data_IF_348329471880
#
_entry.id   IF_348329471880
#
_cell.length_a   1.000
_cell.length_b   1.000
_cell.length_c   1.000
_cell.angle_alpha   90.00
_cell.angle_beta   90.00
_cell.angle_gamma   90.00
#
_symmetry.space_group_name_H-M   'P 1'
#
loop_
_entity.id
_entity.type
_entity.pdbx_description
1 polymer ?
#
# COMPACT_ATOMS: atom_id res chain seq x y z
N UNK A 1 7.51 17.03 -14.85
CA UNK A 1 8.12 16.05 -14.64
C UNK A 1 7.90 15.71 -13.33
N UNK A 2 6.75 15.03 -12.56
CA UNK A 2 6.76 14.54 -11.49
C UNK A 2 8.28 14.26 -10.43
N UNK A 3 7.50 13.92 -9.14
CA UNK A 3 9.27 13.37 -8.44
C UNK A 3 8.70 11.71 -9.33
N UNK A 4 7.81 10.90 -8.97
CA UNK A 4 7.05 9.80 -9.70
C UNK A 4 8.08 9.63 -10.83
N UNK A 5 7.62 10.26 -12.09
CA UNK A 5 8.04 10.12 -12.99
C UNK A 5 9.80 10.02 -13.46
N UNK A 6 10.38 11.32 -12.39
CA UNK A 6 12.16 10.98 -12.27
C UNK A 6 12.58 9.61 -11.88
N UNK A 7 11.89 9.29 -10.81
CA UNK A 7 12.79 7.91 -10.41
C UNK A 7 12.07 6.19 -11.43
N UNK A 8 10.76 6.89 -12.42
CA UNK A 8 10.63 5.68 -13.08
C UNK A 8 11.90 5.89 -14.38
N UNK A 9 12.24 7.15 -14.40
CA UNK A 9 13.24 7.17 -15.75
C UNK A 9 15.06 7.01 -15.02
N UNK A 10 14.59 6.86 -13.55
CA UNK A 10 15.76 6.13 -13.07
C UNK A 10 16.13 4.59 -13.16
N UNK A 11 14.65 4.08 -13.33
CA UNK A 11 14.84 2.60 -13.51
C UNK A 11 15.15 2.13 -15.08
N UNK A 12 14.55 2.89 -16.21
CA UNK A 12 14.88 2.75 -16.69
C UNK A 12 16.00 3.10 -17.70
N UNK A 13 16.63 4.02 -17.04
CA UNK A 13 18.37 4.20 -16.86
C UNK A 13 19.19 2.90 -16.43
N UNK A 14 18.63 2.46 -15.25
CA UNK A 14 19.44 1.10 -15.09
C UNK A 14 19.56 0.16 -15.83
N UNK A 15 18.24 -0.18 -16.30
CA UNK A 15 18.14 -1.06 -17.84
C UNK A 15 18.79 -0.85 -18.69
N UNK A 16 19.00 0.55 -19.23
CA UNK A 16 19.69 1.18 -20.41
C UNK A 16 20.93 0.96 -20.71
N UNK A 17 21.92 0.87 -19.42
CA UNK A 17 23.22 0.91 -19.20
C UNK A 17 23.53 -1.06 -18.55
N UNK A 18 22.54 -1.41 -19.13
CA UNK A 18 22.90 -2.80 -19.27
C UNK A 18 22.57 -3.64 -18.20
N UNK A 19 22.07 -2.91 -17.06
CA UNK A 19 21.55 -3.91 -16.03
C UNK A 19 20.40 -4.94 -16.50
N UNK A 20 20.33 -5.58 -15.94
CA UNK A 20 19.03 -6.60 -16.13
C UNK A 20 18.19 -6.47 -15.11
N UNK A 21 16.67 -6.79 -15.27
CA UNK A 21 15.77 -7.06 -14.42
C UNK A 21 15.11 -8.62 -14.80
N UNK A 22 14.51 -9.56 -13.54
CA UNK A 22 14.58 -9.09 -12.42
C UNK A 22 15.66 -8.37 -11.15
N UNK A 23 15.52 -7.19 -10.38
CA UNK A 23 16.63 -6.81 -9.66
C UNK A 23 15.77 -6.67 -8.65
N UNK A 24 16.20 -6.31 -7.38
CA UNK A 24 15.51 -5.99 -6.18
C UNK A 24 15.99 -3.82 -6.21
N UNK A 25 14.64 -3.30 -5.68
CA UNK A 25 14.86 -2.13 -5.39
C UNK A 25 15.99 -1.29 -4.95
N UNK A 26 16.21 -1.84 -3.83
CA UNK A 26 17.68 -1.69 -2.88
C UNK A 26 18.95 -1.72 -4.32
N UNK A 27 19.30 -2.56 -5.07
CA UNK A 27 20.09 -2.73 -6.17
C UNK A 27 19.87 -1.68 -7.14
N UNK A 28 18.40 -1.41 -7.55
CA UNK A 28 18.39 -0.51 -8.24
C UNK A 28 18.85 0.79 -7.52
N UNK A 29 18.44 1.39 -6.66
CA UNK A 29 18.95 2.55 -5.42
C UNK A 29 19.76 2.36 -5.29
N UNK A 30 20.88 1.84 -5.31
CA UNK A 30 22.03 1.30 -5.03
C UNK A 30 22.73 2.00 -5.94
N UNK A 31 22.31 2.02 -7.17
CA UNK A 31 23.25 1.90 -8.33
C UNK A 31 22.65 3.28 -8.74
N UNK A 32 21.53 4.17 -8.54
CA UNK A 32 20.98 5.60 -8.86
C UNK A 32 22.27 6.17 -7.75
N UNK A 33 22.28 6.10 -6.62
CA UNK A 33 23.13 7.11 -6.12
C UNK A 33 24.08 7.12 -6.55
N UNK A 34 24.67 5.24 -6.73
CA UNK A 34 26.39 5.44 -6.90
C UNK A 34 26.74 6.30 -8.41
N UNK A 35 25.59 6.56 -9.21
CA UNK A 35 25.91 7.03 -10.43
C UNK A 35 25.17 8.45 -10.41
N UNK A 36 25.01 9.38 -9.18
CA UNK A 36 24.20 10.83 -8.93
C UNK A 36 23.12 10.88 -9.29
N UNK A 37 22.56 9.65 -9.81
CA UNK A 37 21.30 9.99 -10.53
C UNK A 37 20.24 10.12 -9.38
N UNK A 38 20.53 10.17 -8.01
CA UNK A 38 19.30 10.26 -7.13
C UNK A 38 19.87 11.21 -5.64
N UNK A 39 19.24 11.56 -5.34
CA UNK A 39 19.95 12.44 -4.06
C UNK A 39 18.27 12.59 -2.84
N UNK A 40 18.95 13.02 -1.78
CA UNK A 40 17.60 12.63 -0.76
C UNK A 40 16.92 13.87 -1.19
N UNK A 41 15.66 14.05 -1.06
CA UNK A 41 14.98 15.06 -0.92
C UNK A 41 14.37 15.81 -0.42
N UNK A 42 14.77 16.94 -0.12
CA UNK A 42 14.28 18.10 0.76
C UNK A 42 12.77 18.09 1.24
N UNK A 43 12.59 17.07 1.76
CA UNK A 43 11.24 17.18 2.56
C UNK A 43 11.14 17.95 3.81
N UNK A 44 10.56 18.70 4.14
CA UNK A 44 10.32 18.88 6.01
C UNK A 44 10.38 18.03 6.25
N UNK A 45 10.75 18.29 7.61
CA UNK A 45 11.18 17.10 9.12
C UNK A 45 9.94 16.76 9.32
N UNK A 46 8.68 17.96 9.60
CA UNK A 46 7.63 17.75 10.02
C UNK A 46 6.92 16.16 8.96
N UNK A 47 6.95 16.44 7.48
CA UNK A 47 6.76 15.63 6.88
C UNK A 47 7.03 14.33 6.76
N UNK A 48 8.45 14.39 7.28
CA UNK A 48 8.98 12.64 7.36
C UNK A 48 8.37 12.42 8.64
N UNK A 49 8.25 12.87 9.99
CA UNK A 49 7.93 12.65 10.72
C UNK A 49 6.19 12.28 10.87
N UNK A 50 5.74 12.70 10.06
CA UNK A 50 3.91 12.58 10.13
C UNK A 50 4.15 11.19 8.92
N UNK A 51 5.07 10.56 8.01
CA UNK A 51 4.74 9.97 7.52
C UNK A 51 5.25 8.22 8.17
N UNK A 52 6.43 8.58 9.00
CA UNK A 52 6.98 7.17 10.50
C UNK A 52 5.84 7.60 11.26
N UNK A 53 5.09 8.52 11.68
CA UNK A 53 4.03 8.52 12.86
C UNK A 53 2.77 7.07 11.88
N UNK A 54 2.33 7.71 10.84
CA UNK A 54 1.45 6.97 10.23
C UNK A 54 1.75 5.53 9.89
N UNK A 55 2.59 5.21 9.63
CA UNK A 55 3.47 3.48 9.82
C UNK A 55 2.87 2.91 10.86
N UNK A 56 3.67 4.03 12.02
CA UNK A 56 3.27 3.41 13.26
C UNK A 56 2.04 3.31 13.72
N UNK A 57 1.36 4.07 13.51
CA UNK A 57 -0.13 4.04 13.66
C UNK A 57 -0.82 2.67 13.14
N UNK A 58 -0.61 2.16 12.13
CA UNK A 58 -1.12 1.29 11.50
C UNK A 58 -0.68 -0.05 12.15
N UNK A 59 0.62 0.21 12.74
CA UNK A 59 1.18 -1.15 13.10
C UNK A 59 0.94 -1.38 14.60
N UNK A 60 0.10 -0.63 15.34
CA UNK A 60 -0.37 -0.54 16.91
C UNK A 60 -1.63 -1.52 16.64
N UNK A 61 -1.36 -2.22 17.09
CA UNK A 61 -2.40 -3.50 17.38
C UNK A 61 -2.52 -3.70 19.11
N UNK A 62 -3.38 -4.42 19.26
CA UNK A 62 -4.36 -4.87 20.19
C UNK A 62 -4.96 -6.23 20.42
N UNK A 63 -4.96 -6.74 21.35
CA UNK A 63 -6.02 -7.63 21.18
C UNK A 63 -7.24 -7.62 22.13
N UNK A 64 -8.16 -7.82 20.87
CA UNK A 64 -9.74 -7.15 21.87
C UNK A 64 -10.24 -8.62 23.05
N UNK A 65 -11.41 -8.62 23.20
CA UNK A 65 -11.96 -9.27 24.49
C UNK A 65 -12.28 -10.50 23.92
N UNK A 66 -12.59 -10.53 22.26
CA UNK A 66 -12.48 -11.82 21.99
C UNK A 66 -11.60 -12.59 21.63
N UNK A 67 -10.30 -11.89 21.85
CA UNK A 67 -9.15 -12.72 21.62
C UNK A 67 -8.45 -12.05 20.23
N UNK A 68 -9.18 -11.22 19.30
CA UNK A 68 -8.43 -10.89 17.85
C UNK A 68 -7.62 -9.89 18.03
N UNK A 69 -6.30 -9.67 17.53
CA UNK A 69 -5.23 -9.17 17.48
C UNK A 69 -5.77 -8.08 15.98
N UNK A 70 -6.32 -6.43 16.51
CA UNK A 70 -6.75 -5.40 15.64
C UNK A 70 -6.08 -4.26 15.83
N UNK A 71 -6.02 -3.50 14.59
CA UNK A 71 -5.53 -2.36 14.87
C UNK A 71 -6.06 -1.27 15.72
N UNK A 72 -5.74 -0.56 16.16
CA UNK A 72 -6.82 0.36 17.56
C UNK A 72 -7.10 1.99 16.81
N UNK A 73 -5.76 2.18 15.68
CA UNK A 73 -6.04 3.89 15.26
C UNK A 73 -6.16 3.38 13.54
N UNK A 74 -7.25 4.47 13.16
CA UNK A 74 -7.93 3.88 12.14
C UNK A 74 -8.01 5.21 11.56
N UNK A 75 -7.90 6.01 9.97
CA UNK A 75 -7.43 7.00 9.72
C UNK A 75 -8.91 7.26 8.58
N UNK A 76 -9.54 8.46 8.51
CA UNK A 76 -10.51 8.74 7.94
C UNK A 76 -10.06 10.14 7.26
N UNK A 77 -10.19 9.81 5.61
CA UNK A 77 -10.14 11.28 5.40
C UNK A 77 -11.40 12.15 5.05
N UNK A 78 -11.31 13.28 5.48
CA UNK A 78 -12.73 14.01 5.18
C UNK A 78 -12.41 15.52 4.77
N UNK A 79 -13.23 16.30 3.84
CA UNK A 79 -13.24 17.18 3.91
C UNK A 79 -13.63 18.41 4.40
N UNK A 80 -12.88 19.32 4.77
CA UNK A 80 -12.99 20.00 6.29
C UNK A 80 -12.15 21.49 5.70
N UNK A 81 -13.31 22.61 5.52
CA UNK A 81 -13.07 23.92 4.72
C UNK A 81 -12.69 24.04 3.16
N UNK A 82 -12.88 23.02 2.74
CA UNK A 82 -12.45 22.89 1.16
C UNK A 82 -11.44 21.83 1.13
N UNK A 83 -10.70 21.62 2.33
CA UNK A 83 -9.23 20.71 2.10
C UNK A 83 -9.35 19.46 2.73
N UNK A 84 -8.91 18.51 2.19
CA UNK A 84 -9.10 16.82 2.52
C UNK A 84 -7.77 16.82 3.52
N UNK A 85 -8.27 16.13 4.61
CA UNK A 85 -7.46 15.63 5.49
C UNK A 85 -7.47 14.34 6.22
N UNK A 86 -6.19 13.99 6.29
CA UNK A 86 -6.67 12.71 7.00
C UNK A 86 -6.48 12.55 8.55
N UNK A 87 -7.43 12.13 9.25
CA UNK A 87 -7.80 12.24 10.98
C UNK A 87 -7.57 10.79 11.26
N UNK A 88 -6.85 10.64 12.20
CA UNK A 88 -6.64 9.27 13.01
C UNK A 88 -7.26 9.07 14.31
N UNK A 89 -8.19 8.13 14.74
CA UNK A 89 -8.62 7.94 16.05
C UNK A 89 -8.64 6.73 16.37
N UNK A 90 -8.51 6.48 17.90
CA UNK A 90 -8.81 5.40 18.67
C UNK A 90 -9.82 4.77 18.66
N UNK A 91 -10.22 3.54 18.11
CA UNK A 91 -11.63 3.18 17.40
C UNK A 91 -12.14 3.11 19.12
N UNK A 92 -11.68 2.95 20.04
CA UNK A 92 -12.12 2.59 21.84
C UNK A 92 -13.17 4.21 21.49
N UNK A 93 -13.00 5.09 21.61
CA UNK A 93 -13.24 6.12 21.77
C UNK A 93 -14.07 7.22 20.31
N UNK A 94 -13.43 6.34 19.06
CA UNK A 94 -13.87 7.58 17.95
C UNK A 94 -15.39 7.67 17.68
N UNK A 95 -16.12 8.83 17.28
CA UNK A 95 -17.33 8.28 16.83
C UNK A 95 -17.93 7.47 15.94
N UNK A 96 -18.89 6.83 15.82
CA UNK A 96 -19.30 5.56 14.54
C UNK A 96 -18.80 6.07 13.70
N UNK A 97 -19.33 7.63 13.18
CA UNK A 97 -19.27 8.40 11.85
C UNK A 97 -17.92 8.03 11.49
N UNK A 98 -16.85 8.56 11.72
CA UNK A 98 -15.45 8.34 11.89
C UNK A 98 -15.49 6.78 11.54
N UNK A 99 -15.33 5.94 12.09
CA UNK A 99 -15.06 4.61 11.92
C UNK A 99 -16.06 3.46 10.81
N UNK A 100 -16.73 4.41 10.32
CA UNK A 100 -17.49 3.60 9.25
C UNK A 100 -16.97 4.41 8.23
N UNK A 101 -16.47 5.66 8.22
CA UNK A 101 -15.89 6.40 6.91
C UNK A 101 -14.52 5.75 6.82
N UNK A 102 -14.11 5.42 8.02
CA UNK A 102 -12.50 4.23 7.77
C UNK A 102 -12.55 3.37 7.50
N UNK A 103 -13.36 2.33 7.49
CA UNK A 103 -13.66 1.37 7.04
C UNK A 103 -14.32 1.21 5.83
N UNK A 104 -15.03 2.11 5.46
CA UNK A 104 -15.70 2.16 3.83
C UNK A 104 -14.56 3.01 3.12
N UNK A 105 -13.60 3.66 3.96
CA UNK A 105 -12.16 4.16 2.52
C UNK A 105 -11.12 2.92 2.36
N UNK A 106 -10.89 2.54 3.20
CA UNK A 106 -10.19 1.16 3.52
C UNK A 106 -10.70 -0.27 2.73
N UNK A 107 -11.57 -0.05 3.03
CA UNK A 107 -12.03 -1.29 1.53
C UNK A 107 -12.57 -0.98 0.45
N UNK A 108 -12.16 0.27 0.20
CA UNK A 108 -12.60 0.99 -1.31
C UNK A 108 -10.88 1.20 -1.74
N UNK A 109 -9.73 1.31 -1.25
CA UNK A 109 -8.37 0.67 -1.18
C UNK A 109 -8.54 -0.28 -1.58
N UNK A 110 -8.46 -1.43 -1.39
CA UNK A 110 -8.80 -3.02 -1.16
C UNK A 110 -8.77 -3.49 -2.52
N UNK A 111 -10.08 -2.73 -3.49
CA UNK A 111 -11.18 -3.11 -4.41
C UNK A 111 -10.36 -2.34 -5.13
N UNK A 112 -9.65 -1.17 -5.57
CA UNK A 112 -8.69 -0.36 -5.74
C UNK A 112 -7.49 -1.16 -6.05
N UNK A 113 -7.13 -2.13 -5.21
CA UNK A 113 -5.65 -2.99 -5.61
C UNK A 113 -6.11 -3.65 -6.12
N UNK A 114 -7.47 -4.73 -5.99
CA UNK A 114 -8.07 -5.70 -6.65
C UNK A 114 -8.10 -5.35 -8.30
N UNK A 115 -8.60 -4.65 -8.27
CA UNK A 115 -8.71 -3.62 -9.87
C UNK A 115 -7.21 -3.81 -10.25
N UNK A 116 -6.66 -3.08 -9.93
CA UNK A 116 -5.59 -2.74 -10.57
C UNK A 116 -4.38 -4.19 -10.68
N UNK A 117 -4.63 -5.15 -9.89
CA UNK A 117 -4.07 -6.57 -10.00
C UNK A 117 -4.91 -7.19 -11.22
N UNK A 118 -6.15 -6.66 -11.23
CA UNK A 118 -7.02 -7.71 -12.16
C UNK A 118 -6.43 -7.11 -13.41
N UNK A 119 -6.37 -5.64 -14.01
CA UNK A 119 -6.02 -4.86 -15.00
C UNK A 119 -4.50 -5.18 -15.35
N UNK A 120 -3.53 -5.61 -14.72
CA UNK A 120 -2.00 -5.86 -14.88
C UNK A 120 -2.13 -7.42 -15.33
N UNK A 121 -2.57 -8.20 -14.72
CA UNK A 121 -2.57 -9.34 -15.16
C UNK A 121 -3.67 -9.82 -16.47
N UNK A 122 -4.45 -8.99 -16.56
CA UNK A 122 -5.80 -9.21 -17.82
C UNK A 122 -4.58 -8.42 -18.92
N UNK A 123 -3.57 -7.36 -18.59
CA UNK A 123 -2.65 -6.76 -19.96
C UNK A 123 -1.40 -7.96 -19.97
N UNK A 124 -1.14 -8.58 -19.05
CA UNK A 124 -0.34 -9.31 -19.36
C UNK A 124 -0.31 -10.25 -20.82
N UNK A 125 -1.82 -11.04 -19.42
CA UNK A 125 -1.93 -12.31 -20.82
C UNK A 125 -2.30 -11.65 -22.24
N UNK A 126 -2.98 -10.69 -22.25
CA UNK A 126 -3.26 -10.63 -23.51
C UNK A 126 -2.00 -9.84 -24.74
N UNK A 127 -1.08 -9.15 -23.77
CA UNK A 127 -0.23 -8.56 -24.60
C UNK A 127 1.21 -9.47 -24.48
N UNK A 128 1.76 -10.37 -23.56
CA UNK A 128 3.25 -10.75 -22.92
C UNK A 128 3.37 -12.15 -22.80
N UNK A 129 2.21 -13.09 -22.14
CA UNK A 129 1.90 -14.08 -22.17
C UNK A 129 2.10 -15.05 -23.78
N UNK A 130 3.06 -15.86 -23.53
CA UNK A 130 3.08 -17.04 -24.30
C UNK A 130 2.72 -18.47 -23.87
N UNK A 131 2.27 -18.20 -22.42
CA UNK A 131 1.82 -19.63 -21.92
C UNK A 131 0.38 -19.71 -21.94
N UNK A 132 0.02 -20.49 -20.89
CA UNK A 132 -1.62 -20.51 -20.49
C UNK A 132 -2.13 -19.11 -19.41
N UNK A 133 -3.23 -18.49 -19.65
CA UNK A 133 -3.29 -17.28 -18.96
C UNK A 133 -3.09 -17.54 -17.39
N UNK A 134 -2.59 -16.48 -16.87
CA UNK A 134 -3.31 -16.70 -15.48
C UNK A 134 -4.43 -16.19 -15.17
N UNK A 135 -4.60 -17.02 -14.19
CA UNK A 135 -6.46 -16.35 -13.51
C UNK A 135 -6.59 -16.65 -12.45
N UNK A 136 -7.07 -15.36 -11.33
CA UNK A 136 -7.40 -15.23 -10.18
C UNK A 136 -9.14 -14.91 -10.37
N UNK A 137 -9.22 -15.18 -8.81
CA UNK A 137 -10.48 -14.97 -8.11
C UNK A 137 -10.50 -14.17 -7.16
N UNK A 138 -11.39 -13.50 -7.46
CA UNK A 138 -11.60 -11.86 -6.49
C UNK A 138 -12.61 -11.90 -5.70
N UNK A 139 -13.43 -13.12 -5.64
CA UNK A 139 -14.00 -13.89 -4.28
C UNK A 139 -13.23 -14.06 -3.35
N UNK A 140 -13.05 -13.52 -1.59
CA UNK A 140 -12.03 -13.93 -0.82
C UNK A 140 -12.87 -14.41 0.23
N UNK A 141 -14.33 -14.41 0.16
CA UNK A 141 -14.92 -15.15 1.37
C UNK A 141 -14.26 -16.62 2.04
N UNK A 142 -13.97 -17.64 0.97
CA UNK A 142 -13.03 -18.73 1.34
C UNK A 142 -12.02 -18.72 2.30
N UNK A 143 -11.11 -17.83 1.25
CA UNK A 143 -9.86 -17.54 1.97
C UNK A 143 -9.85 -16.99 3.07
N UNK A 144 -11.00 -16.11 3.26
CA UNK A 144 -10.97 -15.83 5.11
C UNK A 144 -11.35 -16.76 5.40
N UNK A 145 -12.75 -17.48 5.58
CA UNK A 145 -13.04 -18.04 6.35
C UNK A 145 -12.03 -19.49 6.68
N UNK A 146 -11.06 -19.79 5.59
CA UNK A 146 -10.01 -20.62 6.15
C UNK A 146 -8.64 -19.76 6.84
N UNK A 147 -8.34 -18.72 6.36
CA UNK A 147 -7.81 -18.16 6.99
C UNK A 147 -8.14 -17.94 8.93
N UNK A 148 -9.65 -17.66 9.02
CA UNK A 148 -9.95 -17.48 10.47
C UNK A 148 -10.29 -19.15 10.76
N UNK A 149 -10.23 -19.71 9.89
CA UNK A 149 -10.93 -21.84 10.99
C UNK A 149 -8.81 -21.73 11.45
N UNK A 150 -8.14 -21.78 10.92
CA UNK A 150 -6.62 -21.99 11.10
C UNK A 150 -6.19 -21.25 12.43
N UNK A 151 -6.55 -19.99 12.19
CA UNK A 151 -6.12 -19.01 13.35
C UNK A 151 -7.11 -19.56 14.73
N UNK A 152 -8.61 -20.19 14.58
CA UNK A 152 -8.93 -20.91 15.96
C UNK A 152 -8.48 -21.68 16.54
N UNK A 153 -7.34 -22.54 15.46
CA UNK A 153 -6.94 -24.01 16.09
C UNK A 153 -5.45 -23.45 16.42
N UNK A 154 -5.01 -22.54 17.00
CA UNK A 154 -3.54 -22.20 17.06
C UNK A 154 -3.73 -21.33 18.57
#
# INVERSE_FOLDING_TARGET
>A
MSYTEQLQRVVRNYEAAGNQLPATAHDIALWAIENGLWEPQRSTLVDRCAEEIARAMREEFITDPQGRRVRVKHVATIEKNGKQAAFWADMRQAPREHMATAFQQRRQQIVGDCRQLKWDMDSYNQNHNIGEPIQMVFDFTLDLEEIEALAAIA
#
